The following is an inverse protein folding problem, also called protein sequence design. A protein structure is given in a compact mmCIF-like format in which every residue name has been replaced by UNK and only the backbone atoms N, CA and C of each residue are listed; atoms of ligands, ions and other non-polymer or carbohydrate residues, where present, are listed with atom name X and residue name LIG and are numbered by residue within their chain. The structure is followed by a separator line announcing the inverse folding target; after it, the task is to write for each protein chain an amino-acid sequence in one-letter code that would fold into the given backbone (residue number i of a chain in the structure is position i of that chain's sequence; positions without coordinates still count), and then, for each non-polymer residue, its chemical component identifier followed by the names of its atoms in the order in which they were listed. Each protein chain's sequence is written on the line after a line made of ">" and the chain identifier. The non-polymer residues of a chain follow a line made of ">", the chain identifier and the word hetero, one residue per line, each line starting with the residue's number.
data_IF_209372855814
#
_entry.id   IF_209372855814
#
_cell.length_a   1.000
_cell.length_b   1.000
_cell.length_c   1.000
_cell.angle_alpha   90.00
_cell.angle_beta   90.00
_cell.angle_gamma   90.00
#
_symmetry.space_group_name_H-M   'P 1'
#
loop_
_entity.id
_entity.type
_entity.pdbx_description
1 polymer ?
#
# COMPACT_ATOMS: atom_id res chain seq x y z
N UNK A 1 13.72 -4.97 -27.42
CA UNK A 1 14.07 -4.11 -27.24
C UNK A 1 14.25 -4.42 -25.97
N UNK A 2 14.76 -4.37 -25.55
CA UNK A 2 15.02 -5.08 -25.00
C UNK A 2 14.69 -4.11 -23.92
N UNK A 3 15.58 -5.02 -23.52
CA UNK A 3 15.28 -5.07 -22.50
C UNK A 3 14.96 -3.99 -21.73
N UNK A 4 14.42 -3.75 -20.77
CA UNK A 4 14.14 -2.23 -20.42
C UNK A 4 14.44 -2.23 -18.78
N UNK A 5 14.55 -3.47 -18.29
CA UNK A 5 14.35 -3.98 -16.96
C UNK A 5 15.64 -3.33 -16.41
N UNK A 6 14.97 -2.91 -15.32
CA UNK A 6 16.23 -1.47 -14.52
C UNK A 6 16.94 -0.80 -15.20
N UNK A 7 16.17 -0.68 -16.53
CA UNK A 7 16.95 0.35 -17.42
C UNK A 7 16.35 1.60 -17.37
N UNK A 8 15.07 2.16 -16.48
CA UNK A 8 14.51 2.87 -16.56
C UNK A 8 13.94 3.71 -15.48
N UNK A 9 14.22 4.58 -14.71
CA UNK A 9 13.55 4.68 -13.55
C UNK A 9 12.06 5.80 -13.55
N UNK A 10 11.87 5.95 -14.90
CA UNK A 10 10.60 6.60 -15.17
C UNK A 10 9.42 5.91 -15.78
N UNK A 11 9.75 4.71 -15.17
CA UNK A 11 8.66 2.81 -15.95
C UNK A 11 7.96 2.58 -14.35
N UNK A 12 7.06 2.61 -14.51
CA UNK A 12 6.02 1.84 -13.33
C UNK A 12 6.66 0.82 -13.17
N UNK A 13 6.84 0.06 -11.90
CA UNK A 13 7.46 -1.22 -11.63
C UNK A 13 6.27 -2.45 -12.01
N UNK A 14 6.89 -3.69 -13.07
CA UNK A 14 5.57 -4.38 -13.21
C UNK A 14 5.17 -5.45 -12.23
N UNK A 15 3.90 -6.19 -12.10
CA UNK A 15 3.45 -6.83 -11.25
C UNK A 15 2.45 -7.78 -12.19
N UNK A 16 3.06 -8.75 -12.17
CA UNK A 16 2.93 -10.25 -12.71
C UNK A 16 2.07 -11.40 -12.00
N UNK A 17 1.57 -10.89 -10.29
CA UNK A 17 0.80 -11.51 -9.68
C UNK A 17 1.94 -12.36 -8.53
N UNK A 18 2.96 -12.25 -8.71
CA UNK A 18 4.11 -12.71 -8.12
C UNK A 18 4.69 -11.75 -6.51
N UNK A 19 4.95 -12.02 -5.74
CA UNK A 19 6.01 -11.15 -4.67
C UNK A 19 5.60 -9.66 -4.67
N UNK A 20 3.86 -9.67 -4.45
CA UNK A 20 3.32 -8.60 -4.23
C UNK A 20 3.56 -7.82 -3.51
N UNK A 21 4.33 -7.95 -2.04
CA UNK A 21 5.11 -7.09 -1.35
C UNK A 21 6.10 -6.51 -1.29
N UNK A 22 7.27 -6.96 -2.68
CA UNK A 22 7.89 -6.01 -3.11
C UNK A 22 7.80 -5.11 -4.25
N UNK A 23 6.50 -5.39 -5.04
CA UNK A 23 5.77 -4.53 -6.01
C UNK A 23 5.31 -3.46 -5.18
N UNK A 24 4.70 -4.28 -4.31
CA UNK A 24 4.23 -2.69 -3.50
C UNK A 24 4.65 -1.58 -2.70
N UNK A 25 6.06 -2.19 -2.22
CA UNK A 25 6.85 -1.02 -2.04
C UNK A 25 7.39 0.21 -3.09
N UNK A 26 7.35 -0.89 -4.07
CA UNK A 26 8.19 -0.17 -5.23
C UNK A 26 7.43 0.45 -6.02
N UNK A 27 5.83 0.33 -6.13
CA UNK A 27 5.45 1.13 -6.68
C UNK A 27 5.02 2.15 -5.62
N UNK A 28 4.76 2.20 -4.80
CA UNK A 28 4.25 3.18 -3.61
C UNK A 28 5.37 4.18 -3.79
N UNK A 29 7.10 3.77 -3.70
CA UNK A 29 8.02 4.88 -4.01
C UNK A 29 8.07 5.08 -5.34
N UNK A 30 7.40 4.81 -6.60
CA UNK A 30 7.70 5.30 -7.77
C UNK A 30 5.90 6.37 -7.82
N UNK A 31 5.25 6.71 -7.37
CA UNK A 31 3.83 7.27 -7.28
C UNK A 31 4.88 8.49 -6.39
N UNK A 32 5.19 8.08 -5.24
CA UNK A 32 5.77 8.91 -4.83
C UNK A 32 7.01 10.36 -5.36
N UNK A 33 7.30 9.41 -5.99
CA UNK A 33 8.61 10.33 -7.18
C UNK A 33 7.42 11.22 -8.07
N UNK A 34 6.11 10.64 -8.36
CA UNK A 34 5.08 11.46 -9.16
C UNK A 34 4.83 12.75 -8.56
N UNK A 35 4.86 12.77 -7.26
CA UNK A 35 4.64 13.70 -6.38
C UNK A 35 4.26 13.05 -4.94
N UNK A 36 3.80 14.30 -4.28
CA UNK A 36 3.61 13.57 -2.65
C UNK A 36 2.12 13.96 -2.99
N UNK A 37 1.15 14.94 -4.00
CA UNK A 37 0.35 14.81 -4.16
C UNK A 37 -0.39 13.70 -4.90
N UNK A 38 0.24 13.12 -5.82
CA UNK A 38 -0.08 11.65 -6.23
C UNK A 38 -0.36 10.56 -5.37
N UNK A 39 0.96 10.66 -5.06
CA UNK A 39 0.60 9.21 -4.07
C UNK A 39 -0.41 9.84 -2.85
N UNK A 40 -0.64 10.86 -2.27
CA UNK A 40 -1.86 11.18 -1.53
C UNK A 40 -3.61 11.31 -1.92
N UNK A 41 -3.52 11.01 -3.06
CA UNK A 41 -4.48 10.69 -3.74
C UNK A 41 -5.34 9.14 -3.81
N UNK A 42 -4.28 8.20 -3.85
CA UNK A 42 -4.00 7.01 -3.63
C UNK A 42 -4.08 6.53 -2.11
N UNK A 43 -3.60 7.31 -1.36
CA UNK A 43 -3.97 7.29 0.04
C UNK A 43 -5.32 7.74 0.63
N UNK A 44 -5.85 8.53 0.09
CA UNK A 44 -6.63 9.19 0.89
C UNK A 44 -8.25 8.98 -0.27
N UNK A 45 -8.02 8.75 -1.22
CA UNK A 45 -9.05 8.86 -2.49
C UNK A 45 -9.27 10.12 -2.87
N UNK A 46 -10.14 9.73 -4.31
CA UNK A 46 -10.75 10.96 -4.61
C UNK A 46 -12.00 10.35 -5.27
N UNK A 47 -12.61 12.01 -5.27
CA UNK A 47 -14.17 11.55 -5.54
C UNK A 47 -14.39 12.54 -6.38
N UNK A 48 -15.06 12.65 -7.91
CA UNK A 48 -14.41 13.25 -8.93
C UNK A 48 -16.03 14.14 -8.38
N UNK A 49 -16.23 15.34 -8.53
CA UNK A 49 -17.53 16.26 -8.12
C UNK A 49 -17.98 16.03 -9.43
N UNK A 50 -19.59 15.82 -9.93
CA UNK A 50 -20.36 16.49 -10.85
C UNK A 50 -19.75 16.99 -12.08
N UNK A 51 -19.24 18.13 -11.48
CA UNK A 51 -18.48 19.16 -12.98
C UNK A 51 -17.46 19.93 -12.65
N UNK A 52 -16.27 19.81 -13.14
CA UNK A 52 -14.98 20.45 -13.01
C UNK A 52 -15.35 21.61 -12.74
N UNK A 53 -15.09 22.40 -11.83
CA UNK A 53 -15.17 23.93 -11.76
C UNK A 53 -13.79 25.00 -11.95
N UNK A 54 -13.40 24.52 -10.42
CA UNK A 54 -12.36 25.13 -10.19
C UNK A 54 -11.46 24.94 -10.54
N UNK A 55 -9.62 25.60 -10.54
CA UNK A 55 -8.51 24.82 -10.78
C UNK A 55 -8.39 24.11 -10.25
N UNK A 56 -8.60 23.75 -8.30
CA UNK A 56 -8.67 22.37 -7.69
C UNK A 56 -9.49 21.33 -7.91
N UNK A 57 -10.35 21.91 -8.28
CA UNK A 57 -10.64 20.37 -9.30
C UNK A 57 -9.89 19.52 -9.90
N UNK A 58 -9.73 20.36 -10.82
CA UNK A 58 -8.87 20.13 -11.74
C UNK A 58 -7.49 19.17 -12.07
N UNK A 59 -6.89 20.11 -10.39
CA UNK A 59 -5.69 19.46 -10.51
C UNK A 59 -5.88 17.87 -9.69
N UNK A 60 -7.14 18.28 -8.30
CA UNK A 60 -7.30 16.70 -7.83
C UNK A 60 -7.26 15.94 -9.23
N UNK A 61 -8.04 16.10 -10.01
CA UNK A 61 -8.66 14.95 -10.87
C UNK A 61 -7.36 14.68 -12.01
N UNK A 62 -5.75 15.48 -12.07
CA UNK A 62 -4.98 14.99 -11.99
C UNK A 62 -4.15 14.22 -12.11
N UNK A 63 -4.32 14.46 -10.49
CA UNK A 63 -3.20 13.96 -9.57
C UNK A 63 -4.13 12.42 -9.10
N UNK A 64 -5.44 12.10 -9.64
CA UNK A 64 -5.77 10.80 -9.68
C UNK A 64 -5.51 10.22 -11.32
N UNK A 65 -5.88 10.64 -12.42
CA UNK A 65 -5.19 9.97 -13.65
C UNK A 65 -3.87 10.12 -13.50
N UNK A 66 -2.95 10.93 -12.93
CA UNK A 66 -1.65 10.05 -12.88
C UNK A 66 -1.27 9.04 -12.34
N UNK A 67 -2.48 9.09 -10.78
CA UNK A 67 -2.23 7.68 -9.98
C UNK A 67 -2.69 6.88 -10.74
N UNK A 68 -3.51 6.05 -11.43
CA UNK A 68 -4.54 5.14 -11.79
C UNK A 68 -3.55 5.05 -13.27
N UNK A 69 -2.81 5.94 -13.92
CA UNK A 69 -2.11 5.33 -15.26
C UNK A 69 -0.71 4.83 -14.87
N UNK A 70 -0.09 5.13 -13.56
CA UNK A 70 1.08 4.39 -12.84
C UNK A 70 0.58 3.22 -12.50
N UNK A 71 -0.22 3.03 -11.65
CA UNK A 71 -0.74 1.75 -11.38
C UNK A 71 -1.20 0.50 -12.31
N UNK A 72 -1.66 1.21 -13.47
CA UNK A 72 -2.19 0.68 -14.46
C UNK A 72 -1.05 0.31 -15.18
N UNK A 73 -0.05 1.13 -15.95
CA UNK A 73 0.87 1.26 -16.27
C UNK A 73 2.02 -0.31 -15.59
N UNK A 74 2.21 -0.53 -14.25
CA UNK A 74 2.48 -1.21 -13.59
C UNK A 74 1.66 -2.82 -13.05
N UNK A 75 0.71 -3.07 -14.19
CA UNK A 75 0.13 -4.28 -14.06
C UNK A 75 0.49 -4.96 -15.38
N UNK A 76 0.69 -6.28 -14.95
CA UNK A 76 0.16 -7.34 -16.32
C UNK A 76 -1.25 -7.53 -16.17
N UNK A 77 -1.58 -7.95 -17.58
CA UNK A 77 -3.10 -8.13 -18.02
C UNK A 77 -3.72 -8.83 -17.07
N UNK A 78 -3.42 -9.51 -16.71
CA UNK A 78 -4.44 -10.75 -15.92
C UNK A 78 -4.61 -9.77 -14.31
N UNK A 79 -3.42 -8.71 -14.00
CA UNK A 79 -3.86 -7.84 -12.49
C UNK A 79 -4.92 -6.93 -13.53
N UNK A 80 -4.41 -6.33 -14.44
CA UNK A 80 -5.05 -5.19 -14.96
C UNK A 80 -6.01 -5.24 -15.52
N UNK A 81 -6.98 -6.29 -15.49
CA UNK A 81 -8.61 -6.42 -15.77
C UNK A 81 -9.21 -6.72 -14.29
N UNK A 82 -8.73 -6.82 -13.28
CA UNK A 82 -9.36 -7.06 -11.95
C UNK A 82 -9.23 -5.36 -11.39
N UNK A 83 -8.85 -4.03 -11.53
CA UNK A 83 -8.93 -3.15 -11.36
C UNK A 83 -9.42 -1.88 -12.53
N UNK A 84 -9.12 -2.62 -13.88
CA UNK A 84 -9.80 -1.14 -14.72
C UNK A 84 -10.92 -0.78 -14.61
N UNK A 85 -11.82 -0.94 -14.12
CA UNK A 85 -13.39 -0.57 -13.89
C UNK A 85 -12.93 0.60 -12.83
N UNK A 86 -12.61 0.58 -12.08
CA UNK A 86 -12.45 1.48 -11.26
C UNK A 86 -11.66 2.85 -11.23
N UNK A 87 -12.69 3.83 -10.58
CA UNK A 87 -12.73 5.07 -10.85
C UNK A 87 -12.10 6.24 -10.49
N UNK A 88 -10.78 5.52 -9.33
CA UNK A 88 -9.56 6.27 -8.51
C UNK A 88 -8.79 5.19 -8.39
N UNK A 89 -7.76 6.07 -8.22
CA UNK A 89 -6.48 5.05 -7.80
C UNK A 89 -6.60 4.30 -6.58
N UNK A 90 -7.28 5.23 -5.31
CA UNK A 90 -7.56 4.10 -4.28
C UNK A 90 -8.06 3.03 -4.29
N UNK A 91 -9.41 3.20 -5.02
CA UNK A 91 -10.10 2.05 -5.15
C UNK A 91 -9.06 0.43 -6.02
N UNK A 92 -8.31 1.24 -6.69
CA UNK A 92 -7.53 0.02 -7.42
C UNK A 92 -6.08 -0.30 -6.40
N UNK A 93 -5.68 0.21 -5.52
CA UNK A 93 -4.50 0.33 -4.70
C UNK A 93 -5.09 -0.87 -3.97
N UNK A 94 -6.73 -0.40 -3.17
CA UNK A 94 -6.87 -1.14 -1.90
C UNK A 94 -7.29 -2.60 -2.45
N UNK A 95 -8.11 -2.89 -4.03
CA UNK A 95 -8.41 -3.78 -4.45
C UNK A 95 -7.04 -5.08 -4.37
N UNK A 96 -6.11 -4.45 -4.88
CA UNK A 96 -4.46 -5.08 -4.99
C UNK A 96 -4.14 -5.49 -3.73
N UNK A 97 -4.64 -4.52 -2.37
CA UNK A 97 -3.79 -4.97 -1.14
C UNK A 97 -4.68 -5.98 -0.92
N UNK A 98 -6.65 -5.97 -1.35
CA UNK A 98 -7.23 -7.10 -0.64
C UNK A 98 -7.18 -8.36 -1.26
N UNK A 99 -6.88 -8.32 -2.58
CA UNK A 99 -6.31 -10.05 -3.62
C UNK A 99 -5.29 -10.52 -2.62
N UNK A 100 -3.95 -9.97 -2.61
CA UNK A 100 -2.79 -10.40 -2.35
C UNK A 100 -2.62 -10.50 -0.80
N UNK A 101 -3.13 -9.69 0.07
CA UNK A 101 -2.95 -9.40 1.74
C UNK A 101 -4.28 -10.19 2.22
N UNK A 102 -5.20 -9.99 1.71
CA UNK A 102 -6.21 -11.03 2.54
C UNK A 102 -7.55 -9.83 2.28
N UNK A 103 -8.90 -10.11 2.45
CA UNK A 103 -9.57 -9.04 2.66
C UNK A 103 -9.56 -8.65 4.34
N UNK A 104 -10.15 -7.59 4.58
CA UNK A 104 -9.80 -6.90 5.76
C UNK A 104 -10.23 -7.68 7.00
N UNK A 105 -10.97 -8.50 6.70
CA UNK A 105 -11.93 -9.34 8.42
C UNK A 105 -9.96 -10.54 8.26
N UNK A 106 -10.24 -11.13 7.54
CA UNK A 106 -9.44 -12.03 7.59
C UNK A 106 -7.98 -11.20 7.62
N UNK A 107 -7.32 -10.26 7.64
CA UNK A 107 -6.05 -9.49 7.48
C UNK A 107 -6.30 -8.60 9.09
N UNK A 108 -7.19 -8.23 9.13
CA UNK A 108 -7.42 -8.11 10.98
C UNK A 108 -7.40 -9.27 11.92
N UNK A 109 -8.23 -9.90 11.61
CA UNK A 109 -8.40 -11.33 12.51
C UNK A 109 -6.56 -11.60 12.74
N UNK A 110 -5.84 -12.15 11.49
CA UNK A 110 -4.72 -11.92 11.12
C UNK A 110 -3.82 -11.25 12.08
N UNK A 111 -4.14 -9.97 11.81
CA UNK A 111 -2.75 -9.08 12.77
C UNK A 111 -3.14 -8.74 13.93
N UNK A 112 -4.47 -9.06 14.32
CA UNK A 112 -5.06 -8.89 15.55
C UNK A 112 -4.11 -9.99 16.57
N UNK A 113 -4.21 -11.07 16.38
CA UNK A 113 -3.27 -12.74 16.65
C UNK A 113 -2.40 -12.05 16.65
N UNK A 114 -1.75 -11.90 15.37
CA UNK A 114 0.04 -11.35 15.95
C UNK A 114 0.63 -10.80 16.83
N UNK A 115 -0.61 -9.61 16.98
CA UNK A 115 -0.21 -8.29 17.86
C UNK A 115 -0.25 -9.53 19.54
N UNK A 116 -1.30 -10.16 19.42
CA UNK A 116 -1.64 -10.51 20.80
C UNK A 116 -0.58 -11.66 21.26
N UNK A 117 -0.27 -12.30 20.27
CA UNK A 117 0.88 -13.21 20.47
C UNK A 117 2.28 -12.04 20.83
N UNK A 118 2.31 -11.12 20.12
CA UNK A 118 3.54 -10.08 20.16
C UNK A 118 3.41 -9.83 22.00
N UNK A 119 2.32 -8.96 21.72
CA UNK A 119 2.09 -8.40 23.44
C UNK A 119 2.47 -9.50 24.64
N UNK A 120 1.97 -10.82 24.44
CA UNK A 120 2.29 -11.89 25.50
C UNK A 120 3.58 -12.21 25.60
N UNK A 121 4.24 -12.07 24.53
CA UNK A 121 6.01 -12.60 24.22
C UNK A 121 6.25 -11.31 25.32
N UNK A 122 6.17 -10.36 24.78
CA UNK A 122 6.52 -8.46 25.36
C UNK A 122 6.44 -8.90 26.84
N UNK A 123 5.57 -9.06 27.42
CA UNK A 123 4.60 -9.14 28.83
C UNK A 123 5.50 -10.38 29.52
N UNK A 124 5.66 -11.27 29.10
CA UNK A 124 6.80 -11.96 29.95
C UNK A 124 8.09 -12.20 29.71
N UNK A 125 8.77 -11.19 29.01
CA UNK A 125 9.70 -10.40 28.87
C UNK A 125 9.91 -9.85 30.23
N UNK A 126 8.74 -8.42 30.04
CA UNK A 126 9.18 -7.71 31.04
C UNK A 126 9.07 -8.37 32.40
N UNK A 127 7.78 -9.19 32.58
CA UNK A 127 8.12 -10.17 33.64
C UNK A 127 9.27 -10.71 34.68
N UNK A 128 9.78 -11.15 33.52
CA UNK A 128 10.89 -12.01 33.80
C UNK A 128 12.14 -11.12 34.45
N UNK A 129 12.10 -9.73 33.79
CA UNK A 129 12.84 -8.56 33.89
C UNK A 129 12.29 -8.36 35.17
N UNK A 130 10.98 -8.15 35.55
CA UNK A 130 10.72 -7.38 36.97
C UNK A 130 11.29 -8.33 37.76
N UNK A 131 10.98 -9.38 37.82
CA UNK A 131 11.18 -10.39 39.07
C UNK A 131 12.25 -10.01 39.22
N UNK A 132 13.57 -10.64 38.40
CA UNK A 132 14.54 -10.77 38.50
C UNK A 132 15.20 -9.81 38.85
N UNK A 133 14.75 -8.33 38.64
CA UNK A 133 15.33 -7.16 39.21
C UNK A 133 14.52 -6.80 41.13
N UNK A 134 13.59 -7.25 41.23
CA UNK A 134 13.44 -7.80 42.70
C UNK A 134 13.68 -8.41 43.29
N UNK A 135 14.22 -9.51 42.87
CA UNK A 135 15.45 -10.49 43.20
C UNK A 135 16.77 -9.91 44.18
N UNK A 136 16.82 -8.75 42.95
CA UNK A 136 18.56 -8.24 43.04
C UNK A 136 18.17 -7.28 44.33
N UNK A 137 17.15 -6.50 44.32
CA UNK A 137 16.74 -5.67 45.14
C UNK A 137 16.72 -6.14 46.48
N UNK A 138 16.48 -7.17 46.75
CA UNK A 138 15.77 -8.12 48.29
C UNK A 138 17.47 -9.04 48.77
N UNK A 139 18.36 -8.71 47.94
CA UNK A 139 19.59 -9.44 48.12
C UNK A 139 20.56 -8.13 48.93
#
# INVERSE_FOLDING_TARGET
>A
MTSQEGGSTNKAPLFDGKTFAFWKVRMRTYLMSLGADVWEVVEMGYTKPIVLVSKDDKLEFSFNAKAMNAVLSGLAESEFVKVMHFDSAKEMWDKLISSYEGNEKVKGAKLHTYRLKFEQLKMSEDEIVSKYFLELKSL
#
